data_IF_333954319151
#
_entry.id   IF_333954319151
#
_cell.length_a   1.000
_cell.length_b   1.000
_cell.length_c   1.000
_cell.angle_alpha   90.00
_cell.angle_beta   90.00
_cell.angle_gamma   90.00
#
_symmetry.space_group_name_H-M   'P 1'
#
loop_
_entity.id
_entity.type
_entity.pdbx_description
1 polymer ?
#
# COMPACT_ATOMS: atom_id res chain seq x y z
N UNK A 1 -13.40 -18.24 14.43
CA UNK A 1 -13.73 -19.56 13.50
C UNK A 1 -13.92 -18.76 11.69
N UNK A 2 -12.45 -19.63 10.85
CA UNK A 2 -12.53 -18.85 9.63
C UNK A 2 -13.58 -19.44 8.82
N UNK A 3 -14.22 -19.02 7.96
CA UNK A 3 -15.34 -19.62 7.07
C UNK A 3 -14.62 -19.75 5.90
N UNK A 4 -14.57 -21.17 5.64
CA UNK A 4 -14.31 -21.25 4.59
C UNK A 4 -15.47 -22.04 3.54
N UNK A 5 -15.10 -21.52 2.03
CA UNK A 5 -16.18 -21.97 1.44
C UNK A 5 -15.74 -22.54 0.03
N UNK A 6 -15.87 -23.12 -0.91
CA UNK A 6 -15.22 -23.37 -2.15
C UNK A 6 -15.69 -22.66 -3.39
N UNK A 7 -14.42 -21.79 -3.78
CA UNK A 7 -14.78 -20.73 -4.90
C UNK A 7 -14.51 -21.10 -6.15
N UNK A 8 -13.70 -22.53 -6.59
CA UNK A 8 -13.83 -23.12 -7.93
C UNK A 8 -13.62 -24.30 -7.55
N UNK A 9 -13.84 -24.81 -9.05
CA UNK A 9 -13.78 -26.15 -9.08
C UNK A 9 -11.99 -26.92 -8.82
N UNK A 10 -11.16 -25.95 -8.82
CA UNK A 10 -9.86 -26.52 -8.75
C UNK A 10 -9.35 -25.88 -7.58
N UNK A 11 -8.03 -26.18 -7.41
CA UNK A 11 -6.87 -25.65 -6.28
C UNK A 11 -6.72 -24.03 -6.82
N UNK A 12 -6.10 -23.30 -6.13
CA UNK A 12 -5.23 -22.34 -6.61
C UNK A 12 -4.09 -22.67 -7.29
N UNK A 13 -3.37 -21.65 -8.03
CA UNK A 13 -2.32 -21.57 -8.71
C UNK A 13 -1.21 -21.65 -7.76
N UNK A 14 0.18 -22.03 -7.89
CA UNK A 14 1.00 -21.47 -7.23
C UNK A 14 1.64 -19.94 -7.92
N UNK A 15 2.36 -19.49 -7.63
CA UNK A 15 2.58 -17.76 -7.58
C UNK A 15 4.03 -18.23 -8.32
N UNK A 16 3.86 -18.23 -9.92
CA UNK A 16 4.91 -18.21 -11.17
C UNK A 16 5.55 -16.50 -10.84
N UNK A 17 6.57 -16.74 -10.73
CA UNK A 17 7.33 -15.33 -10.57
C UNK A 17 7.68 -15.49 -12.02
N UNK A 18 7.24 -14.11 -12.90
CA UNK A 18 7.27 -13.54 -14.15
C UNK A 18 7.92 -12.44 -14.12
N UNK A 19 9.16 -12.80 -14.74
CA UNK A 19 9.88 -11.48 -15.56
C UNK A 19 10.66 -10.35 -14.68
N UNK A 20 10.13 -10.25 -13.05
CA UNK A 20 11.19 -9.28 -12.64
C UNK A 20 12.60 -10.03 -12.53
N UNK A 21 13.29 -9.70 -13.38
CA UNK A 21 14.91 -9.85 -13.80
C UNK A 21 15.65 -9.83 -12.31
N UNK A 22 16.65 -10.76 -12.63
CA UNK A 22 17.59 -11.04 -11.39
C UNK A 22 18.30 -9.59 -10.52
N UNK A 23 17.39 -8.73 -10.71
CA UNK A 23 17.76 -7.29 -9.41
C UNK A 23 17.84 -8.09 -7.81
N UNK A 24 18.79 -7.57 -7.80
CA UNK A 24 18.60 -7.70 -6.01
C UNK A 24 17.65 -7.24 -5.04
N UNK A 25 17.53 -8.07 -4.56
CA UNK A 25 16.35 -7.68 -3.29
C UNK A 25 16.46 -6.31 -3.14
N UNK A 26 15.97 -5.23 -3.89
CA UNK A 26 16.85 -3.56 -3.02
C UNK A 26 16.35 -3.46 -1.32
N UNK A 27 17.11 -2.92 -0.84
CA UNK A 27 17.27 -2.75 0.72
C UNK A 27 15.92 -1.67 0.57
N UNK A 28 15.44 -1.58 1.68
CA UNK A 28 14.73 -0.83 1.80
C UNK A 28 14.52 0.54 2.07
N UNK A 29 15.77 1.50 1.16
CA UNK A 29 15.21 2.82 0.73
C UNK A 29 15.06 2.24 -0.80
N UNK A 30 15.83 1.46 -1.40
CA UNK A 30 15.50 1.17 -2.88
C UNK A 30 14.66 0.65 -3.16
N UNK A 31 13.40 -0.29 -2.46
CA UNK A 31 12.18 -0.56 -2.25
C UNK A 31 11.03 1.21 -2.80
N UNK A 32 11.03 2.08 -1.77
CA UNK A 32 10.65 3.66 -1.65
C UNK A 32 11.23 4.43 -2.84
N UNK A 33 12.23 3.70 -2.81
CA UNK A 33 12.76 4.88 -4.30
C UNK A 33 11.95 4.35 -5.59
N UNK A 34 12.32 2.71 -6.10
CA UNK A 34 11.51 2.22 -6.93
C UNK A 34 9.93 2.67 -6.58
N UNK A 35 9.41 2.87 -5.54
CA UNK A 35 7.78 3.10 -5.80
C UNK A 35 7.40 4.19 -6.16
N UNK A 36 7.94 5.17 -5.49
CA UNK A 36 7.90 6.52 -5.21
C UNK A 36 8.51 7.41 -6.54
N UNK A 37 9.49 6.67 -7.58
CA UNK A 37 9.70 7.32 -8.76
C UNK A 37 8.25 7.61 -9.63
N UNK A 38 7.62 6.38 -9.25
CA UNK A 38 6.45 6.68 -10.32
C UNK A 38 6.16 8.09 -10.61
N UNK A 39 5.67 8.51 -9.13
CA UNK A 39 4.84 9.79 -8.63
C UNK A 39 5.87 11.15 -8.66
N UNK A 40 7.62 11.03 -8.92
CA UNK A 40 8.15 12.03 -9.20
C UNK A 40 9.02 12.78 -7.83
N UNK A 41 8.36 11.42 -6.92
CA UNK A 41 8.42 11.92 -5.34
C UNK A 41 10.17 11.60 -5.27
N UNK A 42 11.27 11.90 -4.99
CA UNK A 42 12.56 11.35 -4.28
C UNK A 42 12.75 11.08 -2.98
N UNK A 43 13.09 9.44 -2.70
CA UNK A 43 13.63 9.01 -1.35
C UNK A 43 14.95 9.72 -0.86
N UNK A 44 14.79 10.79 0.24
CA UNK A 44 16.22 11.30 0.21
C UNK A 44 16.90 10.23 1.46
N UNK A 45 16.42 9.54 2.29
CA UNK A 45 16.98 8.71 3.35
C UNK A 45 16.45 8.10 4.15
N UNK A 46 16.13 6.73 4.38
CA UNK A 46 15.06 5.98 5.03
C UNK A 46 15.81 6.00 6.24
N UNK A 47 14.96 6.75 7.64
CA UNK A 47 15.08 6.39 8.85
C UNK A 47 15.84 5.32 9.61
N UNK A 48 14.54 4.46 9.36
CA UNK A 48 14.23 3.44 10.28
C UNK A 48 13.53 2.44 9.17
N UNK A 49 13.79 0.90 8.99
CA UNK A 49 13.13 0.00 8.63
C UNK A 49 12.86 -1.58 9.18
N UNK A 50 11.93 -2.14 9.53
CA UNK A 50 11.63 -3.52 9.74
C UNK A 50 11.69 -4.56 8.45
N UNK A 51 12.41 -3.88 7.49
CA UNK A 51 11.91 -4.70 6.18
C UNK A 51 13.06 -5.36 6.09
N UNK A 52 12.70 -7.00 6.30
CA UNK A 52 14.16 -7.94 6.19
C UNK A 52 13.67 -8.24 4.55
N UNK A 53 14.98 -8.66 4.11
CA UNK A 53 15.21 -8.99 2.85
C UNK A 53 14.55 -9.91 2.56
N UNK A 54 13.61 -10.21 1.87
CA UNK A 54 12.88 -11.63 1.60
C UNK A 54 12.81 -11.76 -0.09
N UNK A 55 13.11 -13.00 -0.89
CA UNK A 55 13.30 -12.96 -2.02
C UNK A 55 11.88 -13.41 -2.75
N UNK A 56 10.63 -12.81 -1.85
CA UNK A 56 9.28 -13.18 -1.72
C UNK A 56 8.58 -12.11 -1.96
N UNK A 57 9.07 -10.11 -1.91
CA UNK A 57 8.41 -9.24 -1.87
C UNK A 57 8.57 -8.79 -3.09
N UNK A 58 7.74 -8.26 -4.00
CA UNK A 58 7.08 -7.72 -5.15
C UNK A 58 6.83 -6.06 -4.56
N UNK A 59 7.98 -5.35 -4.74
CA UNK A 59 6.99 -3.42 -5.09
C UNK A 59 6.54 -3.30 -6.11
N UNK A 60 5.42 -2.24 -5.68
CA UNK A 60 4.22 -2.09 -6.58
C UNK A 60 4.05 -0.27 -5.96
N UNK A 61 3.55 0.33 -6.94
CA UNK A 61 2.76 1.61 -6.10
C UNK A 61 1.61 1.58 -5.73
N UNK A 62 0.79 0.49 -6.11
CA UNK A 62 -0.64 0.27 -6.13
C UNK A 62 -1.02 -1.28 -5.64
N UNK A 63 0.87 -1.70 -4.73
CA UNK A 63 0.17 -2.95 -4.27
C UNK A 63 -0.91 -3.81 -4.19
N UNK A 64 -1.60 -3.37 -2.79
CA UNK A 64 -2.88 -3.99 -1.94
C UNK A 64 -3.88 -3.96 -3.50
N UNK A 65 -3.81 -3.02 -4.05
CA UNK A 65 -5.71 -3.61 -5.29
C UNK A 65 -4.33 -4.41 -6.33
N UNK A 66 -3.47 -4.31 -7.01
CA UNK A 66 -2.50 -4.88 -7.86
C UNK A 66 -2.45 -6.43 -7.09
N UNK A 67 -2.65 -6.56 -5.73
CA UNK A 67 -2.47 -8.16 -5.75
C UNK A 67 -3.83 -8.56 -5.52
N UNK A 68 -4.75 -7.64 -5.28
CA UNK A 68 -5.99 -8.16 -5.27
C UNK A 68 -6.90 -8.83 -6.84
N UNK A 69 -6.69 -8.16 -7.59
CA UNK A 69 -6.66 -8.44 -8.83
C UNK A 69 -5.87 -9.50 -9.66
N UNK A 70 -4.15 -9.66 -8.96
CA UNK A 70 -3.84 -10.51 -9.60
C UNK A 70 -3.89 -11.69 -8.95
N UNK A 71 -4.50 -11.45 -8.26
CA UNK A 71 -4.99 -13.38 -7.52
C UNK A 71 -6.26 -13.90 -7.29
N UNK A 72 -6.93 -12.69 -8.01
CA UNK A 72 -8.55 -13.21 -8.69
C UNK A 72 -8.18 -13.72 -10.14
N UNK A 73 -6.91 -12.97 -11.05
CA UNK A 73 -7.16 -13.39 -12.51
C UNK A 73 -6.22 -14.40 -12.50
N UNK A 74 -5.38 -14.86 -11.78
CA UNK A 74 -4.69 -16.23 -11.70
C UNK A 74 -4.78 -16.98 -11.10
N UNK A 75 -6.35 -16.94 -9.93
CA UNK A 75 -6.44 -17.75 -8.98
C UNK A 75 -5.45 -18.46 -7.85
N UNK A 76 -5.10 -17.25 -7.75
CA UNK A 76 -4.12 -17.44 -7.00
C UNK A 76 -4.68 -17.52 -5.05
N UNK A 77 -3.85 -18.09 -4.09
CA UNK A 77 -4.27 -17.57 -2.68
C UNK A 77 -4.05 -16.70 -2.60
N UNK A 78 -5.27 -15.90 -2.02
CA UNK A 78 -4.79 -14.45 -1.41
C UNK A 78 -5.04 -14.32 0.31
N UNK A 79 -3.93 -14.05 0.66
CA UNK A 79 -4.11 -13.40 2.42
C UNK A 79 -3.74 -11.89 2.76
N UNK A 80 -4.72 -11.53 3.30
CA UNK A 80 -4.42 -9.91 3.43
C UNK A 80 -4.58 -9.99 5.34
N UNK A 81 -3.50 -9.33 5.60
CA UNK A 81 -3.91 -8.62 6.86
C UNK A 81 -4.50 -7.56 7.12
N UNK A 82 -4.89 -7.75 8.33
CA UNK A 82 -6.29 -6.79 8.68
C UNK A 82 -5.72 -5.17 8.26
N UNK A 83 -4.10 -5.03 9.12
CA UNK A 83 -3.29 -3.89 8.97
C UNK A 83 -3.39 -3.38 7.55
N UNK A 84 -3.11 -4.20 6.60
CA UNK A 84 -3.06 -3.78 5.26
C UNK A 84 -4.26 -3.03 5.01
N UNK A 85 -5.57 -3.60 5.54
CA UNK A 85 -6.77 -3.00 4.84
C UNK A 85 -7.33 -1.77 5.86
N UNK A 86 -6.30 -1.74 7.11
CA UNK A 86 -6.75 -0.65 7.85
C UNK A 86 -5.93 1.12 7.55
N UNK A 87 -5.11 0.33 7.01
CA UNK A 87 -3.85 1.70 6.46
C UNK A 87 -4.43 1.73 4.77
N UNK A 88 -4.79 0.80 3.87
CA UNK A 88 -5.56 1.39 2.94
C UNK A 88 -6.83 2.26 2.66
N UNK A 89 -7.88 1.94 4.05
CA UNK A 89 -8.68 2.91 4.41
C UNK A 89 -8.45 4.32 4.61
N UNK A 90 -7.30 4.38 5.64
CA UNK A 90 -7.07 5.32 6.00
C UNK A 90 -6.13 6.49 5.18
N UNK A 91 -5.41 5.73 4.44
CA UNK A 91 -5.04 6.75 3.26
C UNK A 91 -5.56 7.12 2.42
N UNK A 92 -6.80 6.41 1.71
CA UNK A 92 -7.85 7.02 0.88
C UNK A 92 -8.67 8.10 1.52
N UNK A 93 -8.74 7.67 2.87
CA UNK A 93 -9.67 8.72 3.75
C UNK A 93 -8.82 10.07 3.83
N UNK A 94 -7.61 9.82 3.97
CA UNK A 94 -6.64 10.95 4.33
C UNK A 94 -6.63 11.85 2.73
N UNK A 95 -6.63 11.32 1.95
CA UNK A 95 -6.34 11.61 0.70
C UNK A 95 -7.51 12.52 0.00
N UNK A 96 -8.53 11.77 0.55
CA UNK A 96 -10.09 12.51 0.28
C UNK A 96 -10.67 13.75 1.13
N UNK A 97 -9.34 13.54 2.56
CA UNK A 97 -10.07 14.73 3.35
C UNK A 97 -8.88 15.62 2.95
N UNK A 98 -7.77 15.77 2.43
CA UNK A 98 -6.93 17.09 1.79
C UNK A 98 -7.62 17.23 0.94
N UNK A 99 -8.20 16.29 -0.51
CA UNK A 99 -8.85 17.62 -1.40
C UNK A 99 -9.98 18.13 -1.19
N UNK A 100 -10.65 17.60 0.06
CA UNK A 100 -12.06 18.28 0.17
C UNK A 100 -11.71 18.98 1.78
N UNK A 101 -10.70 19.70 1.70
CA UNK A 101 -10.03 20.12 3.10
C UNK A 101 -11.17 21.29 3.80
N UNK A 102 -11.32 22.13 2.98
CA UNK A 102 -12.63 23.33 3.29
C UNK A 102 -13.77 22.93 3.94
N UNK A 103 -14.00 22.29 3.03
CA UNK A 103 -15.72 21.25 3.12
C UNK A 103 -15.86 20.21 4.15
N UNK A 104 -14.76 19.84 4.61
CA UNK A 104 -14.62 19.30 5.57
C UNK A 104 -14.04 19.94 7.29
N UNK A 105 -13.78 20.88 6.87
CA UNK A 105 -12.84 21.96 8.10
C UNK A 105 -13.74 21.89 9.54
N UNK A 106 -15.00 21.91 9.10
CA UNK A 106 -15.52 22.59 10.28
C UNK A 106 -16.12 20.83 11.18
N UNK A 107 -15.62 19.82 10.68
CA UNK A 107 -15.61 18.71 11.22
C UNK A 107 -14.23 18.13 11.81
N UNK A 108 -12.75 19.09 11.32
CA UNK A 108 -11.48 19.01 12.17
C UNK A 108 -10.64 20.02 12.67
N UNK A 109 -11.17 21.08 12.38
CA UNK A 109 -10.19 22.24 12.40
C UNK A 109 -11.55 23.33 13.91
N UNK A 110 -11.28 23.49 15.14
CA UNK A 110 -12.27 24.27 15.35
C UNK A 110 -12.21 25.81 15.52
N UNK A 111 -11.58 26.34 14.32
CA UNK A 111 -11.23 27.63 14.15
C UNK A 111 -11.31 27.89 12.24
N UNK A 112 -12.44 29.03 12.15
CA UNK A 112 -12.45 29.41 10.62
C UNK A 112 -10.89 30.07 10.28
N UNK A 113 -10.70 30.19 9.01
CA UNK A 113 -9.47 30.86 8.59
C UNK A 113 -7.63 29.70 9.33
N UNK A 114 -7.21 30.82 9.14
CA UNK A 114 -5.81 31.13 9.79
C UNK A 114 -5.43 31.48 11.15
N UNK A 115 -5.39 30.98 12.73
CA UNK A 115 -4.69 30.62 13.24
C UNK A 115 -3.81 31.20 14.13
N UNK A 116 -3.25 32.41 14.12
CA UNK A 116 -2.48 32.87 14.39
C UNK A 116 -1.32 32.14 16.10
N UNK A 117 -0.26 31.85 15.86
CA UNK A 117 0.40 30.83 17.04
C UNK A 117 0.92 32.02 17.60
N UNK A 118 0.68 31.86 19.11
CA UNK A 118 1.31 32.91 20.25
C UNK A 118 2.06 31.88 21.13
N UNK A 119 3.31 32.45 21.09
CA UNK A 119 4.55 31.94 21.62
C UNK A 119 4.57 32.29 22.93
#
# INVERSE_FOLDING_TARGET
>A
MPITFKVAAHEANEVKRYGYGEKKVPDAQGIVSQVWQEDGVKCEEVLQSSYQSNENFVPDSSAFVNSVVNAYNRHYHLVIRPDDLWTSILSQMNLYVNAHAEELRSKFVAHEGKKKLVV
#
